data_IF_337487504000
#
_entry.id   IF_337487504000
#
_cell.length_a   1.000
_cell.length_b   1.000
_cell.length_c   1.000
_cell.angle_alpha   90.00
_cell.angle_beta   90.00
_cell.angle_gamma   90.00
#
_symmetry.space_group_name_H-M   'P 1'
#
loop_
_entity.id
_entity.type
_entity.pdbx_description
1 polymer ?
#
# COMPACT_ATOMS: atom_id res chain seq x y z
N UNK A 1 -28.29 -1.30 67.60
CA UNK A 1 -27.95 -0.18 66.42
C UNK A 1 -26.76 -1.04 65.50
N UNK A 2 -27.34 -0.81 64.32
CA UNK A 2 -27.14 -1.41 62.81
C UNK A 2 -26.28 -1.13 61.84
N UNK A 3 -24.82 -1.31 61.88
CA UNK A 3 -24.23 -1.02 61.28
C UNK A 3 -24.27 -1.25 59.73
N UNK A 4 -24.62 -0.12 58.54
CA UNK A 4 -24.76 -0.43 57.48
C UNK A 4 -23.28 -0.66 57.30
N UNK A 5 -22.68 -1.62 56.34
CA UNK A 5 -21.43 -1.85 55.86
C UNK A 5 -22.39 -1.39 54.54
N UNK A 6 -21.54 -0.54 53.72
CA UNK A 6 -21.73 -0.36 52.30
C UNK A 6 -20.73 -1.10 51.32
N UNK A 7 -20.75 -1.64 50.91
CA UNK A 7 -19.80 -2.34 49.50
C UNK A 7 -19.72 -1.45 48.64
N UNK A 8 -18.64 -0.74 48.17
CA UNK A 8 -18.45 -0.17 46.74
C UNK A 8 -18.60 -1.28 45.96
N UNK A 9 -18.22 -1.40 44.60
CA UNK A 9 -18.34 -2.33 43.55
C UNK A 9 -16.87 -1.50 43.27
N UNK A 10 -15.80 -2.21 43.15
CA UNK A 10 -14.57 -2.10 42.45
C UNK A 10 -14.67 -1.87 40.94
N UNK A 11 -15.03 -0.82 39.87
CA UNK A 11 -15.25 -1.15 38.53
C UNK A 11 -13.74 -1.13 38.19
N UNK A 12 -13.13 -2.61 37.71
CA UNK A 12 -12.40 -2.87 37.01
C UNK A 12 -12.31 -2.30 35.40
N UNK A 13 -11.36 -0.79 35.02
CA UNK A 13 -11.44 -0.43 33.87
C UNK A 13 -10.32 -1.60 33.18
N UNK A 14 -11.21 -2.18 32.19
CA UNK A 14 -10.12 -2.80 31.08
C UNK A 14 -9.17 -1.70 29.82
N UNK A 15 -8.43 -1.46 30.62
CA UNK A 15 -7.40 -1.04 29.75
C UNK A 15 -7.27 -1.58 27.97
N UNK A 16 -8.52 -1.18 27.27
CA UNK A 16 -8.21 -1.99 25.98
C UNK A 16 -6.67 -1.00 25.55
N UNK A 17 -5.49 -2.07 25.34
CA UNK A 17 -4.51 -1.09 25.03
C UNK A 17 -4.48 -1.42 23.62
N UNK A 18 -4.84 -0.98 22.65
CA UNK A 18 -4.92 -0.57 21.32
C UNK A 18 -3.34 -0.73 20.87
N UNK A 19 -2.49 -1.67 20.57
CA UNK A 19 -1.02 -1.39 19.88
C UNK A 19 -1.02 -0.77 18.66
N UNK A 20 0.05 -0.26 18.73
CA UNK A 20 -0.07 0.07 17.03
C UNK A 20 -0.02 -1.58 16.28
N UNK A 21 -0.95 -1.28 15.48
CA UNK A 21 -1.58 -2.35 14.51
C UNK A 21 0.13 -2.90 13.33
N UNK A 22 0.76 -3.82 13.46
CA UNK A 22 1.77 -3.79 12.83
C UNK A 22 1.97 -4.05 11.31
N UNK A 23 0.77 -3.87 10.89
CA UNK A 23 -0.36 -3.61 9.41
C UNK A 23 0.95 -2.82 8.44
N UNK A 24 1.48 -3.38 7.63
CA UNK A 24 1.94 -2.60 6.35
C UNK A 24 2.46 -1.26 6.78
N UNK A 25 3.57 -1.29 6.19
CA UNK A 25 4.60 -0.08 5.97
C UNK A 25 3.95 0.59 4.96
N UNK A 26 2.81 1.60 5.12
CA UNK A 26 2.25 1.97 3.93
C UNK A 26 4.00 3.47 2.98
N UNK A 27 4.13 3.02 2.10
CA UNK A 27 4.96 3.98 1.46
C UNK A 27 4.74 5.15 0.87
N UNK A 28 4.76 6.78 1.23
CA UNK A 28 3.72 7.50 0.44
C UNK A 28 4.92 8.25 -0.36
N UNK A 29 4.40 8.73 -1.65
CA UNK A 29 4.98 9.32 -2.46
C UNK A 29 4.22 10.32 -2.92
N UNK A 30 5.10 11.12 -3.68
CA UNK A 30 4.38 12.77 -4.45
C UNK A 30 4.73 12.84 -5.88
N UNK A 31 4.00 13.31 -6.59
CA UNK A 31 4.51 13.72 -7.68
C UNK A 31 4.30 15.32 -7.65
N UNK A 32 3.80 15.78 -8.98
CA UNK A 32 3.37 17.43 -9.04
C UNK A 32 2.03 17.71 -8.54
N UNK A 33 1.21 16.94 -8.69
CA UNK A 33 -0.38 16.95 -8.86
C UNK A 33 -0.66 15.76 -7.84
N UNK A 34 -0.10 14.98 -7.43
CA UNK A 34 -0.70 13.27 -7.16
C UNK A 34 0.19 13.30 -5.37
N UNK A 35 -0.85 12.39 -4.58
CA UNK A 35 -0.22 11.74 -3.50
C UNK A 35 -0.71 10.64 -3.82
N UNK A 36 0.24 9.66 -3.47
CA UNK A 36 0.22 8.09 -3.66
C UNK A 36 0.45 7.44 -2.01
N UNK A 37 -0.43 6.70 -1.50
CA UNK A 37 -0.04 6.03 -0.15
C UNK A 37 -0.39 4.27 -0.84
N UNK A 38 1.15 3.92 -0.83
CA UNK A 38 0.75 2.72 -1.29
C UNK A 38 1.22 1.44 -0.17
N UNK A 39 0.50 0.34 -0.51
CA UNK A 39 0.72 -0.76 0.42
C UNK A 39 0.81 -2.13 -0.31
N UNK A 40 1.35 -3.07 -0.11
CA UNK A 40 1.62 -4.65 -0.43
C UNK A 40 1.27 -5.50 0.42
N UNK A 41 0.86 -6.75 -0.73
CA UNK A 41 0.25 -7.89 0.23
C UNK A 41 0.67 -9.34 -0.42
N UNK A 42 1.11 -10.09 -0.19
CA UNK A 42 1.78 -10.04 1.01
C UNK A 42 3.28 -9.08 1.81
N UNK A 43 3.60 -9.28 2.96
CA UNK A 43 4.37 -8.24 3.11
C UNK A 43 5.20 -9.11 3.87
N UNK A 44 6.57 -9.64 3.72
CA UNK A 44 7.39 -8.53 2.84
C UNK A 44 7.41 -8.97 1.42
N UNK A 45 7.76 -8.03 0.25
CA UNK A 45 7.00 -9.03 -1.12
C UNK A 45 8.54 -9.83 -1.31
N UNK A 46 8.54 -10.84 -2.40
CA UNK A 46 8.90 -12.23 -2.24
C UNK A 46 9.23 -12.43 -3.30
N UNK A 47 10.33 -12.83 -3.63
CA UNK A 47 10.46 -13.59 -5.49
C UNK A 47 9.64 -14.52 -5.85
N UNK A 48 9.11 -14.84 -6.73
CA UNK A 48 8.68 -15.90 -6.88
C UNK A 48 6.78 -16.07 -6.14
N UNK A 49 6.58 -14.90 -6.10
CA UNK A 49 5.24 -14.80 -5.64
C UNK A 49 4.42 -13.60 -5.99
N UNK A 50 3.46 -14.04 -6.16
CA UNK A 50 2.48 -12.56 -6.47
C UNK A 50 2.28 -11.31 -5.72
N UNK A 51 2.47 -10.49 -5.79
CA UNK A 51 2.48 -9.14 -4.85
C UNK A 51 1.22 -8.29 -5.22
N UNK A 52 0.27 -7.92 -4.28
CA UNK A 52 -0.57 -6.59 -4.70
C UNK A 52 -0.51 -5.47 -4.18
N UNK A 53 -0.31 -4.55 -5.18
CA UNK A 53 -0.41 -3.50 -4.50
C UNK A 53 -1.59 -2.63 -4.80
N UNK A 54 -2.05 -1.78 -3.40
CA UNK A 54 -2.82 -0.94 -3.43
C UNK A 54 -2.77 -0.21 -3.20
N UNK A 55 -3.02 1.24 -3.94
CA UNK A 55 -2.18 2.32 -4.12
C UNK A 55 -3.76 3.21 -4.13
N UNK A 56 -4.30 4.03 -3.22
CA UNK A 56 -4.73 5.72 -3.05
C UNK A 56 -4.11 6.44 -3.49
N UNK A 57 -4.51 7.49 -3.99
CA UNK A 57 -4.17 8.58 -4.86
C UNK A 57 -5.26 9.82 -4.96
N UNK A 58 -4.69 10.61 -4.17
CA UNK A 58 -5.49 11.88 -3.90
C UNK A 58 -4.74 12.79 -4.43
N UNK A 59 -5.18 13.82 -5.06
CA UNK A 59 -4.94 15.06 -5.31
C UNK A 59 -3.94 15.91 -4.62
N UNK A 60 -3.04 16.43 -4.52
CA UNK A 60 -1.92 16.61 -3.67
C UNK A 60 -2.54 18.03 -2.89
N UNK A 61 -3.25 19.08 -3.75
CA UNK A 61 -3.52 20.29 -2.91
C UNK A 61 -4.58 19.81 -2.14
N UNK A 62 -5.62 19.29 -2.92
CA UNK A 62 -7.56 19.38 -2.17
C UNK A 62 -7.11 18.00 -0.98
N UNK A 63 -6.17 17.16 -1.43
CA UNK A 63 -6.48 15.72 -0.61
C UNK A 63 -7.75 14.61 -1.20
N UNK A 64 -8.58 15.03 -2.43
CA UNK A 64 -9.27 14.82 -2.53
C UNK A 64 -9.10 13.22 -3.44
N UNK A 65 -9.83 12.27 -3.09
CA UNK A 65 -9.38 10.88 -3.84
C UNK A 65 -9.66 11.14 -5.30
N UNK A 66 -8.98 10.48 -6.30
CA UNK A 66 -9.02 11.18 -7.52
C UNK A 66 -9.87 9.14 -8.02
N UNK A 67 -11.52 9.34 -8.86
CA UNK A 67 -11.82 8.19 -8.77
C UNK A 67 -11.85 7.85 -10.37
N UNK A 68 -11.85 8.70 -10.92
CA UNK A 68 -11.28 8.26 -12.38
C UNK A 68 -9.91 8.86 -12.93
N UNK A 69 -9.33 7.63 -13.24
CA UNK A 69 -8.00 7.48 -13.36
C UNK A 69 -6.98 6.81 -14.04
N UNK A 70 -6.58 6.60 -14.71
CA UNK A 70 -5.45 5.62 -15.47
C UNK A 70 -4.14 5.31 -14.74
N UNK A 71 -3.21 4.28 -14.94
CA UNK A 71 -2.21 4.54 -14.76
C UNK A 71 -1.27 2.65 -14.87
N UNK A 72 -0.36 2.63 -14.24
CA UNK A 72 0.19 1.15 -14.45
C UNK A 72 1.34 1.28 -13.17
N UNK A 73 2.08 0.15 -13.04
CA UNK A 73 3.05 0.01 -11.27
C UNK A 73 3.60 -0.93 -12.69
N UNK A 74 5.09 -0.88 -12.27
CA UNK A 74 6.41 -1.10 -13.13
C UNK A 74 7.75 -1.63 -12.03
N UNK A 75 8.26 -2.36 -12.94
CA UNK A 75 9.56 -2.35 -11.47
C UNK A 75 10.88 -3.47 -12.61
N UNK A 76 12.10 -3.36 -12.26
CA UNK A 76 13.24 -3.40 -13.40
C UNK A 76 14.15 -3.35 -12.66
N UNK A 77 14.91 -4.94 -12.66
CA UNK A 77 16.39 -5.24 -11.64
C UNK A 77 17.41 -4.88 -12.40
N UNK A 78 18.09 -4.75 -12.04
CA UNK A 78 19.66 -4.65 -12.22
C UNK A 78 20.21 -5.68 -13.86
N UNK A 79 19.71 -6.86 -13.32
CA UNK A 79 19.68 -7.58 -14.72
C UNK A 79 18.34 -7.69 -16.13
N UNK A 80 17.83 -6.70 -15.86
CA UNK A 80 16.93 -6.10 -16.74
C UNK A 80 15.58 -7.22 -16.78
N UNK A 81 15.51 -7.76 -15.78
CA UNK A 81 14.02 -8.73 -15.45
C UNK A 81 12.66 -7.59 -15.29
N UNK A 82 11.99 -7.62 -15.82
CA UNK A 82 10.99 -6.79 -16.12
C UNK A 82 9.40 -7.23 -15.48
N UNK A 83 8.65 -6.19 -14.64
CA UNK A 83 7.18 -6.70 -14.08
C UNK A 83 6.58 -5.52 -14.23
N UNK A 84 5.23 -5.71 -14.57
CA UNK A 84 4.36 -4.55 -15.04
C UNK A 84 2.90 -5.42 -14.86
N UNK A 85 2.06 -4.24 -14.30
CA UNK A 85 0.36 -4.13 -14.35
C UNK A 85 -0.24 -2.91 -14.65
N UNK A 86 -1.36 -3.21 -15.49
CA UNK A 86 -2.19 -1.77 -15.48
C UNK A 86 -3.07 -1.82 -14.27
N UNK A 87 -3.15 -0.09 -13.75
CA UNK A 87 -4.31 -0.18 -12.62
C UNK A 87 -5.88 -0.87 -12.71
N UNK A 88 -6.29 -1.32 -11.67
CA UNK A 88 -7.68 -1.57 -11.90
C UNK A 88 -8.34 -0.51 -10.59
N UNK A 89 -9.41 0.05 -11.22
CA UNK A 89 -10.21 0.27 -10.11
C UNK A 89 -10.59 -0.18 -9.09
N UNK A 90 -10.58 0.34 -7.80
CA UNK A 90 -10.98 -0.93 -6.42
C UNK A 90 -12.32 -0.06 -6.20
N UNK A 91 -13.20 -1.07 -5.42
CA UNK A 91 -14.50 0.14 -5.02
C UNK A 91 -14.45 1.40 -3.64
N UNK A 92 -13.38 0.72 -3.10
CA UNK A 92 -12.81 2.35 -2.27
C UNK A 92 -12.34 3.34 -3.04
N UNK A 93 -12.75 4.61 -2.37
CA UNK A 93 -12.40 5.98 -3.05
C UNK A 93 -10.94 6.22 -3.20
N UNK A 94 -10.71 6.00 -4.43
CA UNK A 94 -9.10 7.04 -4.80
C UNK A 94 -8.52 5.92 -4.70
N UNK A 95 -8.67 4.70 -4.97
CA UNK A 95 -8.39 3.13 -4.91
C UNK A 95 -7.82 2.29 -5.97
N UNK A 96 -6.75 2.23 -6.38
CA UNK A 96 -6.69 0.95 -7.74
C UNK A 96 -5.37 0.25 -7.07
N UNK A 97 -5.73 -0.98 -7.84
CA UNK A 97 -4.82 -1.97 -7.74
C UNK A 97 -3.86 -2.52 -8.80
N UNK A 98 -2.96 -3.40 -8.24
CA UNK A 98 -2.10 -3.64 -9.55
C UNK A 98 -1.13 -4.76 -9.19
N UNK A 99 -1.00 -6.11 -9.60
CA UNK A 99 0.17 -6.83 -9.26
C UNK A 99 1.57 -7.05 -10.17
N UNK A 100 2.23 -7.47 -9.31
CA UNK A 100 3.86 -7.47 -9.46
C UNK A 100 3.91 -9.18 -9.12
N UNK A 101 4.96 -9.50 -9.86
CA UNK A 101 5.84 -11.03 -10.13
C UNK A 101 7.27 -10.92 -10.04
N UNK A 102 8.23 -10.60 -9.09
CA UNK A 102 9.32 -10.80 -9.02
C UNK A 102 10.48 -11.72 -9.31
N UNK A 103 10.58 -12.02 -10.31
CA UNK A 103 11.68 -13.61 -10.50
C UNK A 103 12.67 -13.70 -9.86
N UNK A 104 13.21 -12.72 -9.22
CA UNK A 104 14.89 -12.95 -8.35
C UNK A 104 14.32 -11.94 -7.43
N UNK A 105 15.21 -12.25 -6.28
CA UNK A 105 15.73 -11.72 -4.85
C UNK A 105 16.30 -10.48 -5.24
N UNK A 106 16.67 -9.52 -4.44
CA UNK A 106 17.78 -8.65 -4.44
C UNK A 106 16.71 -6.76 -4.97
N UNK A 107 17.17 -5.88 -5.12
CA UNK A 107 16.68 -4.18 -5.30
C UNK A 107 16.57 -4.30 -7.04
N UNK A 108 14.82 -3.80 -6.77
CA UNK A 108 14.21 -3.60 -7.83
C UNK A 108 13.96 -1.86 -7.98
N UNK A 109 14.08 -1.37 -9.30
CA UNK A 109 13.56 -0.26 -9.51
C UNK A 109 12.45 -0.44 -9.87
N UNK A 110 11.00 0.26 -8.63
CA UNK A 110 10.06 0.26 -9.15
C UNK A 110 9.20 1.58 -9.37
N UNK A 111 8.16 1.90 -10.00
CA UNK A 111 7.49 3.12 -10.16
C UNK A 111 6.12 2.93 -10.56
N UNK A 112 5.45 3.71 -10.23
CA UNK A 112 3.77 4.09 -10.77
C UNK A 112 3.95 5.11 -12.17
N UNK A 113 2.84 5.36 -13.02
CA UNK A 113 2.80 6.12 -13.86
C UNK A 113 1.06 6.13 -13.72
N UNK A 114 0.79 7.80 -13.51
CA UNK A 114 -0.42 8.19 -13.17
C UNK A 114 -0.90 9.28 -13.80
N UNK A 115 -2.33 9.39 -14.51
CA UNK A 115 -3.08 10.56 -14.51
C UNK A 115 -4.43 10.62 -13.97
N UNK A 116 -5.01 11.83 -13.89
CA UNK A 116 -6.75 11.57 -13.70
C UNK A 116 -7.53 11.79 -14.99
N UNK A 117 -8.32 11.67 -14.69
CA UNK A 117 -9.42 11.56 -16.17
C UNK A 117 -9.40 10.58 -16.85
N UNK A 118 -8.40 9.74 -17.21
CA UNK A 118 -8.17 9.20 -18.19
C UNK A 118 -7.85 10.11 -19.46
N UNK A 119 -7.23 11.32 -19.23
CA UNK A 119 -7.16 11.82 -20.73
C UNK A 119 -5.89 12.43 -21.29
N UNK A 120 -5.66 11.86 -22.82
CA UNK A 120 -4.25 11.94 -22.67
C UNK A 120 -3.56 13.28 -22.96
N UNK A 121 -4.08 13.81 -23.15
CA UNK A 121 -3.53 15.45 -23.05
C UNK A 121 -2.83 15.56 -21.69
N UNK A 122 -3.19 15.21 -20.54
CA UNK A 122 -2.26 15.05 -19.08
C UNK A 122 -1.39 14.43 -19.27
N UNK A 123 -0.19 14.81 -18.77
CA UNK A 123 1.04 13.79 -18.85
C UNK A 123 0.74 12.68 -17.59
N UNK A 124 1.45 11.73 -17.89
CA UNK A 124 1.91 10.78 -16.92
C UNK A 124 2.69 11.17 -15.84
N UNK A 125 2.24 11.48 -14.77
CA UNK A 125 3.10 11.71 -13.92
C UNK A 125 3.80 10.19 -13.30
N UNK A 126 5.19 10.61 -12.46
CA UNK A 126 5.75 9.24 -12.41
C UNK A 126 6.46 9.52 -11.00
N UNK A 127 6.01 8.60 -10.18
CA UNK A 127 6.74 7.99 -9.04
C UNK A 127 7.84 6.95 -8.85
N UNK A 128 8.69 7.09 -7.91
CA UNK A 128 9.76 5.98 -8.25
C UNK A 128 10.15 5.77 -6.97
N UNK A 129 10.32 4.60 -6.18
CA UNK A 129 11.13 3.94 -5.33
C UNK A 129 12.10 2.26 -5.27
N UNK A 130 13.39 2.03 -4.43
CA UNK A 130 13.47 0.90 -4.52
C UNK A 130 12.99 0.14 -3.95
N UNK A 131 12.36 -1.12 -4.37
CA UNK A 131 11.61 -2.55 -3.95
C UNK A 131 12.14 -3.44 -3.79
N UNK A 132 13.08 -3.67 -2.45
CA UNK A 132 13.68 -4.70 -1.80
C UNK A 132 12.83 -5.81 -2.11
N UNK A 133 13.50 -6.69 -2.18
CA UNK A 133 12.47 -8.78 -2.93
C UNK A 133 13.30 -9.74 -2.19
N UNK A 134 12.81 -9.81 -1.28
CA UNK A 134 13.31 -10.84 -0.57
C UNK A 134 13.01 -12.17 -0.87
N UNK A 135 13.68 -13.73 -0.34
CA UNK A 135 13.81 -15.14 -1.17
C UNK A 135 12.38 -15.99 -0.98
N UNK A 136 11.98 -16.37 -1.70
CA UNK A 136 11.03 -17.01 -1.64
C UNK A 136 10.36 -17.75 -0.53
N UNK A 137 9.48 -18.01 0.01
CA UNK A 137 9.01 -18.60 0.91
C UNK A 137 9.55 -20.14 0.86
N UNK A 138 10.01 -21.21 2.05
CA UNK A 138 10.09 -22.41 1.69
C UNK A 138 8.81 -23.02 1.29
N UNK A 139 8.72 -24.10 0.79
CA UNK A 139 7.42 -24.88 0.59
C UNK A 139 7.14 -25.41 2.16
N UNK A 140 6.10 -25.16 2.72
CA UNK A 140 6.08 -25.92 4.21
C UNK A 140 6.21 -27.40 3.97
N UNK A 141 7.12 -27.93 4.93
CA UNK A 141 7.64 -29.46 5.38
C UNK A 141 6.01 -30.13 6.26
#
# INVERSE_FOLDING_TARGET
MLRRIALLPLAAAALVVCGPNPKSRELRLWSDNYAFYITMDPMPPRALEPITYRVVVQDKKTRQPIETGEGRIFATSADRANTSDGFKKEKELGTYSGRLFFATTGDWAAAIQFRRDKDPRLPLERVDWIQTVHTASEPGT
#
